data_IF_268887922524
#
_entry.id   IF_268887922524
#
_cell.length_a   1.000
_cell.length_b   1.000
_cell.length_c   1.000
_cell.angle_alpha   90.00
_cell.angle_beta   90.00
_cell.angle_gamma   90.00
#
_symmetry.space_group_name_H-M   'P 1'
#
loop_
_entity.id
_entity.type
_entity.pdbx_description
1 polymer ?
#
# COMPACT_ATOMS: atom_id res chain seq x y z
N UNK A 1 21.90 5.95 -11.23
CA UNK A 1 22.60 4.93 -11.68
C UNK A 1 22.04 4.75 -12.82
N UNK A 2 22.82 4.50 -13.98
CA UNK A 2 22.72 3.78 -15.48
C UNK A 2 22.79 2.44 -15.42
N UNK A 3 21.63 1.79 -15.26
CA UNK A 3 21.46 0.09 -15.37
C UNK A 3 22.31 -0.01 -16.48
N UNK A 4 22.22 0.13 -17.66
CA UNK A 4 22.51 -0.57 -19.01
C UNK A 4 23.78 -0.38 -18.70
N UNK A 5 24.97 1.02 -18.17
CA UNK A 5 25.88 0.44 -18.52
C UNK A 5 26.73 0.27 -17.38
N UNK A 6 26.53 -0.33 -15.97
CA UNK A 6 25.98 -1.56 -15.04
C UNK A 6 25.89 -2.67 -15.77
N UNK A 7 25.35 -3.36 -16.38
CA UNK A 7 25.22 -4.52 -17.40
C UNK A 7 26.19 -4.34 -17.98
N UNK A 8 26.41 -3.49 -18.93
CA UNK A 8 27.67 -3.81 -19.89
C UNK A 8 28.75 -4.00 -18.65
N UNK A 9 28.97 -3.29 -17.52
CA UNK A 9 30.15 -3.91 -17.08
C UNK A 9 30.45 -4.99 -16.35
N UNK A 10 29.19 -5.69 -16.25
CA UNK A 10 29.53 -7.00 -15.56
C UNK A 10 29.41 -8.08 -16.61
N UNK A 11 29.12 -7.89 -17.62
CA UNK A 11 28.84 -8.31 -19.06
C UNK A 11 30.75 -8.86 -19.54
N UNK A 12 31.14 -7.62 -19.37
CA UNK A 12 32.50 -7.49 -19.96
C UNK A 12 33.79 -7.67 -19.12
N UNK A 13 33.30 -8.10 -17.33
CA UNK A 13 34.10 -8.28 -16.48
C UNK A 13 34.88 -9.79 -16.29
N UNK A 14 36.06 -10.15 -16.25
CA UNK A 14 36.49 -11.31 -16.45
C UNK A 14 36.02 -12.38 -15.75
N UNK A 15 35.48 -12.01 -14.41
CA UNK A 15 34.83 -13.60 -13.83
C UNK A 15 33.41 -14.06 -14.05
N UNK A 16 32.94 -12.68 -15.03
CA UNK A 16 31.32 -13.23 -15.36
C UNK A 16 30.73 -13.30 -17.24
N UNK A 17 31.87 -13.02 -17.44
CA UNK A 17 32.30 -12.80 -19.36
C UNK A 17 31.74 -14.21 -19.15
N UNK A 18 30.31 -14.40 -20.64
CA UNK A 18 29.84 -16.03 -21.03
C UNK A 18 28.82 -15.84 -20.27
N UNK A 19 28.88 -15.94 -18.73
CA UNK A 19 27.92 -16.26 -18.07
C UNK A 19 26.48 -15.70 -17.81
N UNK A 20 26.00 -14.74 -18.90
CA UNK A 20 24.94 -13.91 -18.92
C UNK A 20 24.66 -14.58 -20.34
N UNK A 21 23.07 -15.47 -19.94
CA UNK A 21 22.18 -16.44 -20.83
C UNK A 21 21.20 -15.61 -21.38
N UNK A 22 20.19 -14.39 -20.70
CA UNK A 22 19.69 -13.72 -20.74
C UNK A 22 19.01 -12.58 -19.80
N UNK A 23 18.75 -11.60 -21.00
CA UNK A 23 18.35 -10.33 -20.50
C UNK A 23 17.20 -9.64 -20.69
N UNK A 24 16.46 -9.53 -20.19
CA UNK A 24 15.17 -9.17 -19.97
C UNK A 24 14.79 -7.90 -19.88
N UNK A 25 13.80 -6.76 -20.58
CA UNK A 25 13.73 -5.26 -20.07
C UNK A 25 12.33 -5.63 -20.46
N UNK A 26 11.70 -5.43 -18.82
CA UNK A 26 10.05 -4.62 -18.86
C UNK A 26 10.00 -3.56 -18.94
N UNK A 27 9.01 -2.92 -20.14
CA UNK A 27 8.74 -2.00 -20.06
C UNK A 27 8.19 -1.36 -19.08
N UNK A 28 8.37 0.08 -19.01
CA UNK A 28 7.31 1.01 -17.79
C UNK A 28 6.48 1.11 -18.56
N UNK A 29 5.10 1.30 -17.35
CA UNK A 29 3.97 1.42 -17.69
C UNK A 29 3.04 2.74 -16.68
N UNK A 30 2.93 3.45 -17.64
CA UNK A 30 2.00 4.60 -17.53
C UNK A 30 0.99 4.35 -15.92
N UNK A 31 1.13 5.57 -15.24
CA UNK A 31 0.06 5.59 -14.04
C UNK A 31 -1.17 5.45 -14.18
N UNK A 32 -2.34 4.47 -13.51
CA UNK A 32 -3.89 4.70 -14.26
C UNK A 32 -4.29 5.16 -12.99
N UNK A 33 -5.64 6.38 -12.87
CA UNK A 33 -5.91 6.85 -12.13
C UNK A 33 -7.31 6.97 -12.18
N UNK A 34 -8.28 7.10 -11.31
CA UNK A 34 -9.55 6.37 -11.12
C UNK A 34 -10.14 7.43 -10.12
N UNK A 35 -11.03 7.98 -10.28
CA UNK A 35 -12.29 8.99 -9.14
C UNK A 35 -13.42 8.14 -8.15
N UNK A 36 -13.28 7.82 -7.22
CA UNK A 36 -14.14 7.74 -6.76
C UNK A 36 -15.63 8.06 -6.55
N UNK A 37 -16.47 7.23 -6.39
CA UNK A 37 -18.07 7.80 -6.10
C UNK A 37 -19.05 7.19 -5.44
N UNK A 38 -19.35 7.87 -4.00
CA UNK A 38 -19.25 9.09 -3.80
C UNK A 38 -17.55 8.89 -3.52
N UNK A 39 -16.52 10.10 -3.31
CA UNK A 39 -15.67 11.16 -2.84
C UNK A 39 -15.00 10.39 -1.52
N UNK A 40 -14.51 10.56 -1.40
CA UNK A 40 -13.14 10.48 0.06
C UNK A 40 -14.05 11.32 1.07
N UNK A 41 -14.54 10.83 2.59
CA UNK A 41 -14.66 12.05 3.40
C UNK A 41 -13.57 12.97 3.49
N UNK A 42 -13.72 14.60 3.49
CA UNK A 42 -12.91 15.52 3.29
C UNK A 42 -11.77 15.36 4.23
N UNK A 43 -11.69 15.01 5.55
CA UNK A 43 -10.40 14.88 6.14
C UNK A 43 -9.29 13.32 5.65
N UNK A 44 -10.08 12.60 5.04
CA UNK A 44 -9.01 11.48 4.46
C UNK A 44 -8.69 12.16 3.41
N UNK A 45 -9.33 12.52 2.13
CA UNK A 45 -8.65 13.01 1.02
C UNK A 45 -7.63 14.34 1.58
N UNK A 46 -7.60 15.28 2.49
CA UNK A 46 -7.03 16.15 2.83
C UNK A 46 -5.47 15.29 3.71
N UNK A 47 -5.57 14.36 4.35
CA UNK A 47 -4.41 13.60 4.78
C UNK A 47 -3.98 12.92 3.64
N UNK A 48 -4.48 12.34 2.43
CA UNK A 48 -3.42 12.00 1.40
C UNK A 48 -3.07 12.88 1.04
N UNK A 49 -3.53 14.12 0.44
CA UNK A 49 -2.56 15.47 0.07
C UNK A 49 -1.44 16.01 1.06
N UNK A 50 -1.31 15.59 2.34
CA UNK A 50 -0.44 16.17 2.89
C UNK A 50 0.66 14.79 2.77
N UNK A 51 0.06 13.95 2.49
CA UNK A 51 1.20 12.87 2.55
C UNK A 51 1.54 12.87 0.49
N UNK A 52 1.34 13.48 0.09
CA UNK A 52 1.74 13.42 -1.37
C UNK A 52 1.00 12.93 -2.46
N UNK A 53 -0.09 12.33 -2.02
CA UNK A 53 -0.92 11.12 -2.66
C UNK A 53 -2.22 12.28 -3.03
N UNK A 54 -2.18 12.81 -4.48
CA UNK A 54 -2.94 13.69 -5.01
C UNK A 54 -4.07 12.99 -5.67
N UNK A 55 -3.97 11.36 -6.33
CA UNK A 55 -4.93 10.96 -6.87
C UNK A 55 -4.68 9.47 -6.74
N UNK A 56 -5.47 8.84 -6.47
CA UNK A 56 -5.90 6.88 -6.38
C UNK A 56 -5.73 6.00 -7.33
N UNK A 57 -5.07 5.47 -7.81
CA UNK A 57 -4.71 4.42 -8.60
C UNK A 57 -5.89 3.73 -8.93
N UNK A 58 -6.37 3.51 -10.11
CA UNK A 58 -7.38 2.83 -10.30
C UNK A 58 -7.66 1.50 -9.78
N UNK A 59 -6.86 0.80 -9.58
CA UNK A 59 -7.18 -0.43 -8.43
C UNK A 59 -6.94 -0.18 -6.97
N UNK A 60 -6.93 1.35 -6.33
CA UNK A 60 -6.98 1.18 -5.09
C UNK A 60 -8.57 1.99 -5.00
N UNK A 61 -8.74 3.02 -5.97
CA UNK A 61 -10.45 3.30 -6.39
C UNK A 61 -11.20 2.08 -6.47
N UNK A 62 -10.89 1.13 -7.48
CA UNK A 62 -11.88 -0.04 -7.88
C UNK A 62 -12.15 -1.06 -6.68
N UNK A 63 -10.99 -1.33 -5.87
CA UNK A 63 -10.96 -1.86 -4.52
C UNK A 63 -12.23 -1.32 -3.30
N UNK A 64 -11.62 0.22 -3.26
CA UNK A 64 -12.85 0.75 -2.23
C UNK A 64 -13.74 0.84 -2.22
N UNK A 65 -14.67 1.18 -3.80
CA UNK A 65 -16.05 0.94 -4.43
C UNK A 65 -16.48 -0.64 -4.38
N UNK A 66 -15.98 -1.47 -4.37
CA UNK A 66 -16.06 -2.64 -4.15
C UNK A 66 -16.68 -3.06 -2.54
N UNK A 67 -15.64 -2.72 -1.93
CA UNK A 67 -15.64 -2.79 -0.54
C UNK A 67 -16.83 -1.70 -0.24
N UNK A 68 -17.35 -0.45 -0.05
CA UNK A 68 -18.56 -0.08 -0.07
C UNK A 68 -19.61 -0.42 -0.51
N UNK A 69 -19.55 -1.57 -1.92
CA UNK A 69 -20.94 -2.15 -2.13
C UNK A 69 -20.92 -3.52 -1.58
N UNK A 70 -19.74 -3.83 -0.49
CA UNK A 70 -20.37 -4.82 0.76
C UNK A 70 -19.75 -5.98 0.34
N UNK A 71 -18.93 -6.07 -0.53
CA UNK A 71 -18.34 -7.01 -1.47
C UNK A 71 -16.73 -7.75 -0.87
N UNK A 72 -16.51 -8.10 -0.58
CA UNK A 72 -14.94 -9.02 -0.46
C UNK A 72 -14.38 -9.01 -1.75
N UNK A 73 -12.98 -8.25 -1.23
CA UNK A 73 -12.30 -8.32 -2.24
C UNK A 73 -10.56 -8.83 -1.95
N UNK A 74 -10.25 -9.40 -3.23
CA UNK A 74 -9.11 -9.72 -3.55
C UNK A 74 -8.59 -9.17 -4.19
N UNK A 75 -6.94 -8.09 -4.33
CA UNK A 75 -6.15 -7.54 -4.87
C UNK A 75 -5.23 -8.12 -5.23
N UNK A 76 -4.51 -8.44 -6.72
CA UNK A 76 -3.09 -8.97 -6.97
C UNK A 76 -2.67 -7.36 -7.85
N UNK A 77 -1.62 -7.30 -6.79
CA UNK A 77 -0.75 -6.26 -7.84
C UNK A 77 0.45 -6.34 -7.43
N UNK A 78 1.54 -5.56 -8.15
CA UNK A 78 2.82 -5.86 -8.32
C UNK A 78 3.76 -5.13 -6.03
N UNK A 79 4.58 -5.04 -5.82
CA UNK A 79 5.25 -4.72 -4.82
C UNK A 79 5.21 -3.43 -5.32
N UNK A 80 5.07 -2.50 -3.85
CA UNK A 80 5.12 -0.95 -3.86
C UNK A 80 3.91 -0.14 -4.77
N UNK A 81 3.17 -0.94 -5.40
CA UNK A 81 1.82 -1.01 -5.98
C UNK A 81 0.99 0.26 -5.16
N UNK A 82 1.33 0.44 -3.85
CA UNK A 82 0.21 1.27 -2.87
C UNK A 82 -0.85 0.31 -2.39
N UNK A 83 -0.92 -0.99 -2.72
CA UNK A 83 -2.05 -2.15 -2.54
C UNK A 83 -2.17 -1.54 -0.96
N UNK A 84 -1.62 -0.91 -0.23
CA UNK A 84 -2.12 -0.69 1.42
C UNK A 84 -3.33 0.47 1.62
N UNK A 85 -3.60 1.24 0.69
CA UNK A 85 -4.49 1.91 0.75
C UNK A 85 -5.81 1.29 0.47
N UNK A 86 -5.74 0.31 -0.43
CA UNK A 86 -7.35 -0.32 -0.93
C UNK A 86 -7.84 -0.67 0.51
N UNK A 87 -7.51 -1.15 1.53
CA UNK A 87 -7.70 -1.66 2.80
C UNK A 87 -7.91 -0.54 4.07
N UNK A 88 -6.92 0.21 3.91
CA UNK A 88 -6.46 1.54 5.45
C UNK A 88 -7.85 2.06 4.92
N UNK A 89 -8.14 2.80 3.65
CA UNK A 89 -8.73 3.81 3.50
C UNK A 89 -10.46 3.47 3.60
N UNK A 90 -10.97 2.42 3.04
CA UNK A 90 -12.13 1.25 3.73
C UNK A 90 -12.25 1.81 5.64
N UNK A 91 -11.32 1.00 5.94
CA UNK A 91 -10.78 0.57 7.18
C UNK A 91 -11.54 2.42 7.88
N UNK A 92 -10.32 3.41 7.80
CA UNK A 92 -10.40 4.63 8.40
C UNK A 92 -12.11 5.32 8.22
N UNK A 93 -12.80 5.39 6.48
CA UNK A 93 -13.86 5.65 6.52
C UNK A 93 -15.04 5.11 7.12
N UNK A 94 -14.90 3.85 7.77
CA UNK A 94 -15.76 2.95 8.36
C UNK A 94 -15.61 3.83 10.10
N UNK A 95 -14.45 3.49 9.87
CA UNK A 95 -14.14 4.69 11.50
C UNK A 95 -14.96 6.19 11.83
N UNK A 96 -14.86 6.75 10.68
CA UNK A 96 -15.12 8.08 10.89
C UNK A 96 -16.74 8.08 10.66
N UNK A 97 -17.16 7.37 10.18
CA UNK A 97 -18.67 6.75 10.14
C UNK A 97 -19.08 6.50 11.97
N UNK A 98 -18.34 5.56 12.15
CA UNK A 98 -18.83 4.50 13.41
C UNK A 98 -17.60 4.47 14.60
N UNK A 99 -17.55 5.29 15.55
CA UNK A 99 -16.39 5.08 16.39
C UNK A 99 -15.84 3.94 16.92
N UNK A 100 -17.23 3.34 17.07
CA UNK A 100 -17.40 2.08 17.74
C UNK A 100 -17.21 0.38 16.71
N UNK A 101 -16.67 0.92 15.08
CA UNK A 101 -16.12 0.06 14.68
C UNK A 101 -14.65 -0.77 14.96
N UNK A 102 -14.62 -1.79 14.55
CA UNK A 102 -13.17 -2.56 14.72
C UNK A 102 -12.67 -3.46 13.43
N UNK A 103 -11.77 -3.07 12.98
CA UNK A 103 -10.96 -4.47 11.94
C UNK A 103 -9.87 -4.80 12.27
N UNK A 104 -9.70 -6.07 11.70
CA UNK A 104 -8.69 -7.41 12.06
C UNK A 104 -8.03 -7.45 10.90
N UNK A 105 -6.87 -6.89 11.52
CA UNK A 105 -5.47 -6.93 10.27
C UNK A 105 -4.60 -8.29 10.23
N UNK A 106 -4.66 -9.23 9.36
CA UNK A 106 -3.73 -10.47 9.84
C UNK A 106 -3.02 -10.48 8.75
N UNK A 107 -1.62 -11.00 9.27
CA UNK A 107 -0.55 -10.53 8.31
C UNK A 107 0.81 -11.56 8.41
N UNK A 108 0.98 -12.65 7.68
CA UNK A 108 2.19 -13.59 7.66
C UNK A 108 3.47 -13.34 8.82
N UNK A 109 3.47 -12.28 9.04
CA UNK A 109 5.17 -11.94 10.01
C UNK A 109 4.97 -11.06 10.96
N UNK A 110 5.31 -11.18 12.00
CA UNK A 110 5.20 -9.64 13.43
C UNK A 110 6.08 -8.53 12.39
N UNK A 111 6.73 -8.42 11.79
CA UNK A 111 7.90 -7.39 11.19
C UNK A 111 7.01 -7.06 10.18
N UNK A 112 6.30 -7.64 9.23
CA UNK A 112 5.21 -6.79 8.23
C UNK A 112 4.17 -6.13 8.83
N UNK A 113 3.34 -7.12 10.25
CA UNK A 113 2.36 -6.26 10.82
C UNK A 113 3.17 -4.62 11.72
N UNK A 114 4.01 -4.88 12.00
CA UNK A 114 4.87 -3.72 12.36
C UNK A 114 4.96 -2.43 11.36
N UNK A 115 5.04 -3.11 10.22
CA UNK A 115 5.46 -2.02 9.19
C UNK A 115 3.91 -1.68 9.03
N UNK A 116 2.80 -2.05 8.87
CA UNK A 116 1.41 -1.48 8.26
C UNK A 116 0.45 -1.28 9.79
N UNK A 117 1.25 -1.57 10.97
CA UNK A 117 0.90 -0.32 11.80
C UNK A 117 1.66 0.78 11.85
N UNK A 118 2.60 0.90 11.02
CA UNK A 118 3.42 2.90 11.20
C UNK A 118 2.62 3.62 10.03
N UNK A 119 2.34 2.61 8.72
CA UNK A 119 1.79 3.38 7.56
C UNK A 119 0.09 3.49 8.22
N UNK A 120 -0.99 2.63 8.48
CA UNK A 120 -1.80 3.58 9.76
C UNK A 120 -1.77 4.08 10.65
N UNK A 121 -0.96 4.43 11.27
CA UNK A 121 -0.89 5.55 11.95
C UNK A 121 -0.70 6.61 11.49
N UNK A 122 0.41 6.86 10.50
CA UNK A 122 0.69 7.93 9.61
C UNK A 122 -0.29 7.82 8.88
N UNK A 123 -1.01 7.76 8.12
CA UNK A 123 -2.45 7.81 7.25
C UNK A 123 -3.25 8.08 8.55
N UNK A 124 -3.31 7.71 9.65
CA UNK A 124 -4.23 8.35 10.67
C UNK A 124 -4.35 8.95 11.35
N UNK A 125 -3.19 9.86 11.51
CA UNK A 125 -2.80 10.65 12.46
C UNK A 125 -3.67 11.99 11.83
N UNK A 126 -4.31 12.61 13.74
CA UNK A 126 -5.73 13.75 13.08
C UNK A 126 -6.63 12.87 12.99
N UNK A 127 -7.19 11.55 12.88
CA UNK A 127 -8.02 10.76 12.53
C UNK A 127 -8.89 10.03 13.36
N UNK A 128 -6.99 9.10 13.70
CA UNK A 128 -7.43 8.00 14.75
C UNK A 128 -6.54 7.89 15.95
N UNK A 129 -7.03 7.92 16.80
CA UNK A 129 -6.24 7.77 18.28
C UNK A 129 -5.34 7.05 18.13
N UNK A 130 -4.17 6.93 18.05
CA UNK A 130 -2.99 5.82 18.22
C UNK A 130 -3.10 4.58 19.17
N UNK A 131 -3.86 5.29 20.18
CA UNK A 131 -4.18 4.02 21.91
C UNK A 131 -4.79 3.20 21.31
N UNK A 132 -5.92 3.85 20.27
CA UNK A 132 -6.75 2.55 20.07
C UNK A 132 -6.13 1.32 18.77
N UNK A 133 -4.91 1.34 18.24
CA UNK A 133 -4.49 0.50 17.12
C UNK A 133 -3.52 -0.15 17.42
N UNK A 134 -3.26 -1.26 18.21
CA UNK A 134 -1.95 -2.30 18.36
C UNK A 134 -1.98 -3.07 17.47
N UNK A 135 -1.09 -4.07 17.42
CA UNK A 135 -0.29 -5.16 17.39
C UNK A 135 -0.76 -6.04 18.25
N UNK A 136 -1.27 -7.22 18.06
CA UNK A 136 -1.59 -8.63 19.14
C UNK A 136 -0.73 -9.89 18.76
N UNK A 137 0.49 -9.99 19.36
CA UNK A 137 1.06 -10.75 18.61
C UNK A 137 1.68 -11.57 20.38
N UNK A 138 2.72 -12.93 19.91
CA UNK A 138 4.06 -12.89 20.76
C UNK A 138 4.56 -12.09 21.61
N UNK A 139 4.86 -11.16 21.58
CA UNK A 139 5.89 -10.14 21.95
C UNK A 139 5.04 -8.92 22.92
N UNK A 140 3.36 -9.14 22.83
CA UNK A 140 2.70 -8.52 23.37
C UNK A 140 2.86 -8.70 25.11
N UNK A 141 2.69 -7.48 25.84
CA UNK A 141 3.32 -8.12 27.28
C UNK A 141 1.70 -8.28 27.70
N UNK A 142 2.03 -9.85 28.43
CA UNK A 142 0.63 -10.05 28.92
C UNK A 142 0.42 -9.32 30.56
#
# INVERSE_FOLDING_TARGET
>A
MDVARFLNAVVNDRGYRDQLVHVQEIPAREARYADLQPPLPALLEARLHEMGIQRLYSHQAEAIAAVRAGRNVVVTTGTASGKSLCYHLPVLERYLRDPESRALYLFPTKALAQDQLRGLLRLGEGILPPEWVGTYDGDTPS
#
